data_IF_563194523189
#
_entry.id   IF_563194523189
#
_cell.length_a   1.000
_cell.length_b   1.000
_cell.length_c   1.000
_cell.angle_alpha   90.00
_cell.angle_beta   90.00
_cell.angle_gamma   90.00
#
_symmetry.space_group_name_H-M   'P 1'
#
loop_
_entity.id
_entity.type
_entity.pdbx_description
1 polymer ?
#
# COMPACT_ATOMS: atom_id res chain seq x y z
N UNK A 1 -12.44 -54.40 52.77
CA UNK A 1 -12.65 -52.85 52.56
C UNK A 1 -13.08 -53.14 50.98
N UNK A 2 -14.12 -52.68 50.39
CA UNK A 2 -14.42 -52.82 49.04
C UNK A 2 -14.00 -51.51 48.38
N UNK A 3 -13.75 -51.01 47.20
CA UNK A 3 -14.12 -50.39 45.83
C UNK A 3 -12.71 -50.15 45.18
N UNK A 4 -12.65 -50.30 43.88
CA UNK A 4 -13.44 -50.14 42.65
C UNK A 4 -13.00 -49.78 41.51
N UNK A 5 -12.91 -50.40 40.27
CA UNK A 5 -12.21 -50.35 38.71
C UNK A 5 -12.82 -48.72 38.74
N UNK A 6 -11.46 -48.16 37.41
CA UNK A 6 -12.21 -48.00 36.18
C UNK A 6 -11.00 -47.83 35.38
N UNK A 7 -10.65 -48.00 34.33
CA UNK A 7 -10.20 -47.60 32.66
C UNK A 7 -10.08 -46.48 32.59
N UNK A 8 -9.11 -45.76 31.29
CA UNK A 8 -9.40 -45.25 30.67
C UNK A 8 -8.63 -44.88 29.42
N UNK A 9 -9.13 -45.32 28.13
CA UNK A 9 -8.53 -45.44 26.73
C UNK A 9 -7.90 -44.20 26.17
N UNK A 10 -6.75 -44.11 26.10
CA UNK A 10 -6.43 -42.67 25.20
C UNK A 10 -5.75 -43.08 23.95
N UNK A 11 -5.95 -43.24 22.66
CA UNK A 11 -5.19 -44.20 21.51
C UNK A 11 -4.09 -43.33 21.12
N UNK A 12 -2.98 -43.73 20.18
CA UNK A 12 -2.01 -43.16 19.80
C UNK A 12 -2.41 -42.94 18.07
N UNK A 13 -1.91 -41.87 17.80
CA UNK A 13 -1.84 -41.38 16.22
C UNK A 13 -0.76 -40.27 16.19
N UNK A 14 0.52 -40.73 16.59
CA UNK A 14 1.47 -40.27 15.63
C UNK A 14 1.93 -40.39 14.25
N UNK A 15 1.31 -39.54 13.72
CA UNK A 15 1.69 -39.61 12.26
C UNK A 15 2.76 -39.42 12.08
N UNK A 16 3.50 -40.40 11.69
CA UNK A 16 4.93 -40.55 11.20
C UNK A 16 5.26 -41.04 9.47
N UNK A 17 5.42 -39.44 9.18
CA UNK A 17 5.65 -39.22 7.69
C UNK A 17 6.95 -39.53 7.38
N UNK A 18 7.42 -40.95 7.16
CA UNK A 18 8.78 -41.47 6.06
C UNK A 18 8.65 -40.84 5.08
N UNK A 19 9.10 -39.69 4.53
CA UNK A 19 9.66 -39.50 3.09
C UNK A 19 10.96 -39.98 2.71
N UNK A 20 11.56 -40.76 1.86
CA UNK A 20 12.58 -41.71 1.43
C UNK A 20 13.06 -40.27 0.35
N UNK A 21 14.21 -39.76 0.41
CA UNK A 21 14.79 -39.03 -0.81
C UNK A 21 15.74 -39.76 -1.41
N UNK A 22 15.65 -40.14 -2.82
CA UNK A 22 16.48 -40.71 -3.99
C UNK A 22 17.65 -39.11 -3.91
N UNK A 23 18.73 -39.34 -3.97
CA UNK A 23 19.47 -38.30 -4.23
C UNK A 23 20.21 -38.79 -5.66
N UNK A 24 20.36 -37.71 -6.79
CA UNK A 24 21.55 -37.63 -7.65
C UNK A 24 22.51 -37.02 -6.94
N UNK A 25 23.57 -37.52 -7.23
CA UNK A 25 25.18 -36.94 -6.38
C UNK A 25 25.71 -36.10 -7.54
N UNK A 26 26.62 -35.37 -6.82
CA UNK A 26 27.66 -34.07 -7.15
C UNK A 26 27.12 -32.80 -7.35
N UNK A 27 27.72 -31.97 -6.79
CA UNK A 27 28.60 -31.02 -6.45
C UNK A 27 28.80 -30.37 -5.43
N UNK A 28 29.73 -30.35 -5.13
CA UNK A 28 29.67 -29.18 -3.52
C UNK A 28 29.39 -27.74 -3.60
N UNK A 29 28.78 -27.83 -2.51
CA UNK A 29 28.82 -26.57 -1.43
C UNK A 29 28.33 -26.93 -0.78
N UNK A 30 29.60 -27.31 0.36
CA UNK A 30 29.60 -27.28 1.67
C UNK A 30 29.49 -26.14 2.84
N UNK A 31 28.23 -26.62 4.24
CA UNK A 31 28.19 -25.34 5.15
C UNK A 31 27.39 -24.62 4.79
N UNK A 32 26.36 -24.51 4.23
CA UNK A 32 25.13 -23.33 4.78
C UNK A 32 23.69 -23.89 4.88
N UNK A 33 23.75 -25.42 4.54
CA UNK A 33 22.31 -25.72 4.52
C UNK A 33 21.16 -25.34 5.87
N UNK A 34 21.84 -25.33 7.36
CA UNK A 34 20.95 -25.43 8.57
C UNK A 34 21.28 -24.38 8.85
N UNK A 35 21.59 -23.59 8.55
CA UNK A 35 22.05 -21.63 9.39
C UNK A 35 20.80 -21.01 8.45
N UNK A 36 20.79 -21.31 7.05
CA UNK A 36 19.76 -20.76 6.36
C UNK A 36 18.36 -21.03 6.27
N UNK A 37 18.42 -22.09 7.35
CA UNK A 37 17.16 -23.09 7.06
C UNK A 37 16.52 -21.45 8.46
N UNK A 38 17.29 -21.95 9.68
CA UNK A 38 17.22 -21.23 11.12
C UNK A 38 17.05 -19.86 10.87
N UNK A 39 17.60 -19.28 9.75
CA UNK A 39 17.22 -17.72 10.04
C UNK A 39 16.47 -17.54 9.05
N UNK A 40 15.93 -18.12 8.03
CA UNK A 40 14.75 -18.07 7.64
C UNK A 40 13.55 -18.53 7.69
N UNK A 41 13.30 -19.38 9.17
CA UNK A 41 12.29 -19.38 9.85
C UNK A 41 12.39 -18.75 10.71
N UNK A 42 13.27 -17.81 11.65
CA UNK A 42 13.29 -16.89 12.35
C UNK A 42 12.94 -15.76 12.12
N UNK A 43 12.96 -15.63 10.78
CA UNK A 43 12.70 -14.38 9.86
C UNK A 43 11.37 -14.05 9.77
N UNK A 44 10.54 -15.55 9.90
CA UNK A 44 8.99 -15.67 9.66
C UNK A 44 8.64 -15.61 10.95
N UNK A 45 9.06 -16.10 11.62
CA UNK A 45 8.55 -16.05 13.45
C UNK A 45 8.53 -14.63 13.82
N UNK A 46 9.76 -13.73 13.39
CA UNK A 46 9.94 -12.69 14.50
C UNK A 46 8.70 -11.50 14.00
N UNK A 47 7.98 -11.53 13.17
CA UNK A 47 6.68 -10.65 12.68
C UNK A 47 6.32 -10.81 13.79
N UNK A 48 5.55 -12.50 13.78
CA UNK A 48 4.57 -12.96 14.62
C UNK A 48 4.88 -12.82 15.91
N UNK A 49 6.18 -12.73 16.61
CA UNK A 49 6.42 -12.84 17.95
C UNK A 49 5.98 -10.87 18.52
N UNK A 50 6.17 -9.88 17.47
CA UNK A 50 5.91 -8.64 17.48
C UNK A 50 4.40 -8.92 17.76
N UNK A 51 3.38 -9.71 16.73
CA UNK A 51 2.14 -9.32 16.66
C UNK A 51 1.52 -9.80 18.26
N UNK A 52 2.02 -10.70 18.52
CA UNK A 52 1.79 -11.45 20.08
C UNK A 52 2.27 -10.34 21.05
N UNK A 53 3.72 -9.95 21.31
CA UNK A 53 3.17 -8.87 21.90
C UNK A 53 2.46 -7.88 21.81
N UNK A 54 2.10 -7.33 20.52
CA UNK A 54 1.13 -6.54 20.58
C UNK A 54 -0.42 -6.71 20.93
N UNK A 55 -0.76 -8.25 20.88
CA UNK A 55 -1.80 -8.64 21.15
C UNK A 55 -2.13 -8.77 22.42
N UNK A 56 -0.77 -9.19 23.43
CA UNK A 56 -0.83 -9.52 24.89
C UNK A 56 -0.69 -7.59 25.78
N UNK A 57 -0.40 -7.24 25.20
CA UNK A 57 -0.65 -5.70 25.56
C UNK A 57 -1.84 -4.98 25.14
N UNK A 58 -2.60 -5.37 24.20
CA UNK A 58 -4.26 -4.53 23.95
C UNK A 58 -4.93 -5.34 25.05
N UNK A 59 -4.85 -6.91 25.26
CA UNK A 59 -5.46 -7.45 26.36
C UNK A 59 -5.44 -7.28 27.22
N UNK A 60 -4.17 -6.96 27.94
CA UNK A 60 -3.69 -6.07 29.29
C UNK A 60 -4.87 -4.62 29.20
N UNK A 61 -4.49 -3.86 28.42
CA UNK A 61 -5.37 -2.75 28.20
C UNK A 61 -6.77 -2.57 28.37
N UNK A 62 -7.44 -3.75 27.66
CA UNK A 62 -8.75 -4.29 27.99
C UNK A 62 -8.95 -5.00 29.40
N UNK A 63 -8.04 -5.56 29.89
CA UNK A 63 -8.74 -6.12 31.42
C UNK A 63 -8.50 -4.80 32.15
N UNK A 64 -7.81 -3.89 32.13
CA UNK A 64 -7.50 -2.58 32.87
C UNK A 64 -8.61 -1.85 32.90
N UNK A 65 -9.30 -1.85 31.38
CA UNK A 65 -10.95 -1.14 31.67
C UNK A 65 -11.86 -1.83 31.84
N UNK A 66 -11.96 -3.09 31.91
CA UNK A 66 -12.88 -4.49 32.38
C UNK A 66 -13.10 -3.63 33.94
N UNK A 67 -11.93 -3.68 34.51
CA UNK A 67 -11.59 -4.09 36.04
C UNK A 67 -12.12 -2.26 36.41
N UNK A 68 -11.86 -1.37 35.46
CA UNK A 68 -12.43 0.00 35.89
C UNK A 68 -13.82 0.52 35.79
N UNK A 69 -13.95 -0.51 34.52
CA UNK A 69 -16.31 -0.50 34.76
C UNK A 69 -16.74 -1.23 35.58
N UNK A 70 -15.56 -2.22 35.98
CA UNK A 70 -16.49 -3.19 36.83
C UNK A 70 -16.15 -2.52 38.64
N UNK A 71 -15.55 -1.70 38.93
CA UNK A 71 -15.63 -1.01 39.69
C UNK A 71 -16.01 0.27 39.84
N UNK A 72 -16.50 1.15 38.67
CA UNK A 72 -17.86 2.16 38.75
C UNK A 72 -19.02 1.81 38.60
N UNK A 73 -19.16 0.18 38.12
CA UNK A 73 -20.86 -0.17 38.37
C UNK A 73 -20.64 -0.54 39.85
N UNK A 74 -19.80 -0.72 40.77
CA UNK A 74 -19.90 -1.03 42.37
C UNK A 74 -20.12 0.37 42.90
N UNK A 75 -19.95 1.54 42.19
CA UNK A 75 -19.98 2.25 43.43
C UNK A 75 -21.49 3.47 43.24
N UNK A 76 -22.20 2.93 42.08
CA UNK A 76 -23.89 3.40 41.72
C UNK A 76 -23.44 4.60 41.50
N UNK A 77 -22.91 5.71 40.14
CA UNK A 77 -23.56 6.44 39.58
C UNK A 77 -22.39 7.23 39.38
N UNK A 78 -22.35 8.23 37.87
CA UNK A 78 -21.31 8.99 37.42
C UNK A 78 -20.16 9.37 37.71
N UNK A 79 -19.18 8.52 37.85
CA UNK A 79 -17.79 9.00 37.45
C UNK A 79 -17.09 9.23 36.39
N UNK A 80 -17.20 10.67 35.75
CA UNK A 80 -17.05 11.54 34.92
C UNK A 80 -15.11 10.43 34.06
N UNK A 81 -15.15 9.89 33.69
CA UNK A 81 -14.21 8.95 33.25
C UNK A 81 -13.16 10.17 32.31
N UNK A 82 -12.07 11.14 33.34
CA UNK A 82 -11.10 11.65 32.08
C UNK A 82 -10.43 9.87 31.61
N UNK A 83 -10.50 9.73 30.32
CA UNK A 83 -9.92 8.90 29.39
C UNK A 83 -8.63 9.13 29.81
N UNK A 84 -7.98 7.89 30.17
CA UNK A 84 -6.84 8.10 30.46
C UNK A 84 -6.48 8.01 28.89
N UNK A 85 -5.25 9.36 29.02
CA UNK A 85 -4.66 9.84 27.63
C UNK A 85 -3.79 8.36 26.97
N UNK A 86 -4.53 8.04 25.84
CA UNK A 86 -4.23 7.77 25.05
C UNK A 86 -2.90 7.91 24.13
N UNK A 87 -1.74 7.75 24.55
CA UNK A 87 -0.50 7.81 24.02
C UNK A 87 -1.09 7.15 22.17
N UNK A 88 -1.25 7.71 20.96
CA UNK A 88 -1.55 7.13 20.47
C UNK A 88 -0.56 5.73 20.19
N UNK A 89 -1.33 4.78 19.70
CA UNK A 89 -1.48 3.67 18.94
C UNK A 89 -0.83 4.04 17.38
N UNK A 90 0.28 4.15 17.39
CA UNK A 90 1.02 4.26 16.21
C UNK A 90 0.76 2.87 14.90
N UNK A 91 -0.36 3.42 14.51
CA UNK A 91 -0.48 2.31 13.03
C UNK A 91 0.35 2.81 12.12
N UNK A 92 1.28 2.17 12.01
CA UNK A 92 2.49 2.23 10.89
C UNK A 92 1.51 2.13 9.74
N UNK A 93 1.24 3.10 8.75
CA UNK A 93 0.39 3.02 7.36
C UNK A 93 1.50 1.41 6.66
N UNK A 94 0.51 0.47 6.11
CA UNK A 94 0.71 -0.24 5.14
C UNK A 94 1.76 0.12 3.93
N UNK A 95 1.74 1.27 3.06
CA UNK A 95 1.55 1.97 1.81
C UNK A 95 1.84 3.13 2.25
N UNK A 96 3.06 3.77 1.66
CA UNK A 96 3.38 5.20 1.47
C UNK A 96 3.91 5.58 0.19
N UNK A 97 3.38 6.91 -0.14
CA UNK A 97 3.22 7.29 -1.67
C UNK A 97 4.09 8.48 -1.86
N UNK A 98 5.30 8.34 -2.27
CA UNK A 98 6.26 9.84 -3.08
C UNK A 98 5.17 10.71 -3.35
N UNK A 99 5.67 11.99 -2.74
CA UNK A 99 4.73 13.20 -3.10
C UNK A 99 5.53 14.01 -4.68
N UNK A 100 6.79 14.02 -4.17
CA UNK A 100 7.65 14.50 -5.25
C UNK A 100 8.83 13.28 -5.54
N UNK A 101 10.07 13.48 -6.15
CA UNK A 101 11.15 12.52 -5.93
C UNK A 101 11.55 12.31 -4.23
N UNK A 102 11.41 11.59 -3.85
CA UNK A 102 12.49 11.14 -2.75
C UNK A 102 13.39 10.53 -2.71
N UNK A 103 13.84 10.14 -1.34
CA UNK A 103 15.57 9.38 -1.27
C UNK A 103 15.02 8.23 -0.50
N UNK A 104 15.96 7.21 -0.39
CA UNK A 104 15.43 6.37 0.46
C UNK A 104 17.19 6.34 1.27
N UNK A 105 16.99 5.96 2.17
CA UNK A 105 18.65 6.22 2.94
C UNK A 105 18.51 4.98 3.87
N UNK A 106 19.79 4.34 4.35
CA UNK A 106 20.53 2.98 4.62
C UNK A 106 19.85 2.99 6.22
N UNK A 107 19.81 4.60 6.53
CA UNK A 107 19.22 4.58 8.32
C UNK A 107 18.14 5.77 8.31
N UNK A 108 17.72 6.02 9.78
CA UNK A 108 16.89 6.97 10.05
C UNK A 108 17.06 8.06 10.35
N UNK A 109 18.11 8.86 9.03
CA UNK A 109 18.71 9.89 8.94
C UNK A 109 18.61 10.59 8.01
N UNK A 110 19.05 11.65 7.22
CA UNK A 110 19.35 12.03 6.11
C UNK A 110 20.75 12.13 5.61
N UNK A 111 21.94 11.74 6.91
CA UNK A 111 23.26 11.48 6.91
C UNK A 111 23.73 10.45 6.29
N UNK A 112 22.46 8.97 6.33
CA UNK A 112 22.94 7.98 6.19
C UNK A 112 23.17 7.77 4.55
N UNK A 113 23.71 6.92 3.85
CA UNK A 113 23.98 6.81 2.40
C UNK A 113 22.37 6.75 1.71
N UNK A 114 22.21 7.28 0.71
CA UNK A 114 21.28 7.30 0.06
C UNK A 114 21.21 6.15 -0.78
N UNK A 115 20.40 5.02 -0.95
CA UNK A 115 20.34 3.78 -1.43
C UNK A 115 19.71 3.62 -2.53
N UNK A 116 18.37 4.48 -2.80
CA UNK A 116 17.80 4.47 -3.67
C UNK A 116 16.96 6.00 -4.18
N UNK A 117 16.39 6.48 -5.22
CA UNK A 117 15.61 7.85 -5.62
C UNK A 117 14.34 6.86 -5.94
N UNK A 118 13.15 7.95 -5.43
CA UNK A 118 12.22 7.09 -5.86
C UNK A 118 11.31 8.05 -6.37
N UNK A 119 10.97 7.97 -7.98
CA UNK A 119 10.23 9.10 -8.81
C UNK A 119 8.94 9.94 -7.63
N UNK A 120 8.18 10.99 -8.05
CA UNK A 120 6.89 11.14 -7.67
C UNK A 120 5.73 10.20 -8.30
N UNK A 121 4.87 10.22 -7.11
CA UNK A 121 3.42 9.42 -7.16
C UNK A 121 3.84 7.76 -7.22
N UNK A 122 4.93 7.51 -6.42
CA UNK A 122 5.45 5.95 -6.27
C UNK A 122 4.88 5.17 -5.45
N UNK A 123 4.08 4.08 -5.22
CA UNK A 123 3.76 3.23 -3.76
C UNK A 123 5.22 2.65 -3.18
N UNK A 124 5.29 2.38 -1.79
CA UNK A 124 6.12 1.76 -1.45
C UNK A 124 5.46 1.00 -0.01
N UNK A 125 5.81 -0.36 -0.06
CA UNK A 125 5.27 -0.76 0.61
C UNK A 125 6.48 -0.52 2.30
N UNK A 126 5.73 -0.23 3.44
CA UNK A 126 5.89 -0.14 4.57
C UNK A 126 6.47 -1.40 6.03
N UNK A 127 7.17 -1.58 6.31
CA UNK A 127 7.64 -2.79 6.72
C UNK A 127 8.23 -2.50 8.19
N UNK A 128 8.18 -0.90 8.77
CA UNK A 128 8.83 -0.73 9.98
C UNK A 128 8.65 0.80 10.22
N UNK A 129 8.49 1.51 11.48
CA UNK A 129 8.80 3.24 11.71
C UNK A 129 10.08 3.46 12.93
N UNK A 130 10.42 4.15 12.64
CA UNK A 130 11.59 4.89 13.69
C UNK A 130 10.96 6.53 13.90
N UNK A 131 10.83 6.40 15.20
CA UNK A 131 10.70 7.98 15.32
C UNK A 131 11.87 8.60 15.80
N UNK A 132 12.51 9.50 15.16
CA UNK A 132 13.86 9.79 15.55
C UNK A 132 13.22 11.66 15.83
N UNK A 133 14.35 12.62 16.46
CA UNK A 133 14.17 13.58 16.91
C UNK A 133 13.60 14.96 15.60
N UNK A 134 13.58 14.50 14.56
CA UNK A 134 13.53 15.79 13.41
C UNK A 134 12.19 15.05 12.30
N UNK A 135 11.71 13.75 13.18
CA UNK A 135 10.19 13.36 12.55
C UNK A 135 10.36 11.82 12.36
N UNK A 136 9.12 11.43 11.56
CA UNK A 136 8.90 9.88 11.25
C UNK A 136 9.85 9.18 10.31
N UNK A 137 10.38 7.60 10.12
CA UNK A 137 10.96 7.65 9.00
C UNK A 137 10.43 6.11 9.10
N UNK A 138 9.78 5.90 7.79
CA UNK A 138 9.05 4.91 7.34
C UNK A 138 10.62 3.64 6.84
N UNK A 139 10.56 1.95 7.08
CA UNK A 139 11.12 1.22 6.69
C UNK A 139 10.39 0.71 5.38
N UNK A 140 11.08 0.92 4.49
CA UNK A 140 10.01 0.69 2.93
C UNK A 140 11.19 -0.46 2.17
N UNK A 141 10.67 -1.45 1.83
CA UNK A 141 10.99 -1.87 0.56
C UNK A 141 11.15 -1.53 -1.05
N UNK A 142 11.82 -1.30 -1.54
CA UNK A 142 12.37 -1.00 -2.82
C UNK A 142 12.76 -1.96 -3.75
N UNK A 143 12.87 -2.67 -3.39
CA UNK A 143 12.71 -4.27 -4.44
C UNK A 143 12.77 -5.43 -3.32
N UNK A 144 12.83 -6.81 -4.20
CA UNK A 144 13.42 -7.58 -2.86
C UNK A 144 14.60 -7.93 -2.54
N UNK A 145 15.34 -7.12 -2.99
CA UNK A 145 16.59 -7.08 -2.12
C UNK A 145 17.04 -5.71 -1.16
N UNK A 146 16.37 -4.75 -1.70
CA UNK A 146 16.66 -3.17 -1.44
C UNK A 146 15.19 -2.92 -0.09
N UNK A 147 16.05 -2.59 1.09
CA UNK A 147 15.36 -2.10 2.15
C UNK A 147 15.79 -1.02 2.32
N UNK A 148 15.00 0.12 2.87
CA UNK A 148 15.66 1.09 3.41
C UNK A 148 14.44 1.88 4.12
N UNK A 149 15.08 3.79 4.47
CA UNK A 149 14.32 4.40 4.95
C UNK A 149 13.93 5.64 4.20
N UNK A 150 12.88 5.79 4.55
CA UNK A 150 12.44 7.25 3.95
C UNK A 150 11.22 8.04 5.00
N UNK A 151 11.59 9.12 4.39
CA UNK A 151 11.47 10.20 5.78
C UNK A 151 10.12 10.29 5.65
N UNK A 152 8.79 10.66 6.78
CA UNK A 152 7.81 10.90 6.48
C UNK A 152 7.02 12.35 5.77
N UNK A 153 7.79 13.23 5.72
CA UNK A 153 7.17 14.21 4.55
C UNK A 153 7.81 14.53 3.68
N UNK A 154 8.37 13.31 3.26
CA UNK A 154 9.10 13.32 1.92
C UNK A 154 7.59 12.20 0.60
N UNK A 155 6.43 11.88 1.95
CA UNK A 155 5.72 10.65 1.25
C UNK A 155 4.26 11.05 1.83
N UNK A 156 3.47 10.49 1.52
CA UNK A 156 1.54 10.65 2.31
C UNK A 156 1.27 8.88 2.02
N UNK A 157 0.60 9.02 3.01
CA UNK A 157 -0.14 7.62 3.60
C UNK A 157 -1.70 7.86 1.95
N UNK A 158 -1.89 8.67 1.73
CA UNK A 158 -2.71 8.73 0.94
C UNK A 158 -1.92 8.15 -0.89
N UNK A 159 -2.56 7.24 -1.94
CA UNK A 159 -2.91 7.27 -3.02
C UNK A 159 -2.63 8.09 -3.85
N UNK A 160 -1.82 9.03 -4.50
CA UNK A 160 -1.78 10.06 -5.28
C UNK A 160 -3.09 9.44 -6.47
N UNK A 161 -3.72 10.72 -6.40
CA UNK A 161 -4.84 10.11 -7.53
C UNK A 161 -4.35 10.52 -9.23
N UNK A 162 -4.56 9.42 -9.77
CA UNK A 162 -3.83 9.87 -11.13
C UNK A 162 -5.35 10.42 -11.76
N UNK A 163 -4.65 11.80 -12.45
CA UNK A 163 -5.49 12.29 -13.05
C UNK A 163 -5.92 11.76 -15.07
N UNK A 164 -6.75 11.15 -14.45
CA UNK A 164 -7.76 10.13 -15.65
C UNK A 164 -8.43 11.28 -16.32
N UNK A 165 -8.35 12.32 -17.24
CA UNK A 165 -9.08 13.05 -18.08
C UNK A 165 -10.48 12.15 -18.14
N UNK A 166 -11.70 12.34 -17.94
CA UNK A 166 -12.99 12.13 -18.39
C UNK A 166 -13.99 13.01 -19.15
N UNK A 167 -13.49 14.55 -19.62
CA UNK A 167 -14.03 14.86 -20.19
C UNK A 167 -12.97 15.91 -21.05
N UNK A 168 -13.73 16.53 -22.17
CA UNK A 168 -13.51 17.74 -23.15
C UNK A 168 -14.03 18.88 -22.86
N UNK A 169 -13.63 19.76 -22.36
CA UNK A 169 -14.27 21.14 -22.85
C UNK A 169 -14.00 21.73 -23.92
N UNK A 170 -14.86 22.24 -24.78
CA UNK A 170 -13.97 23.31 -25.82
C UNK A 170 -13.81 24.56 -25.84
N UNK A 171 -13.19 25.14 -25.83
CA UNK A 171 -12.44 26.46 -25.68
C UNK A 171 -12.77 27.64 -26.66
N UNK A 172 -13.32 27.15 -27.95
CA UNK A 172 -13.61 27.97 -28.98
C UNK A 172 -14.83 27.02 -29.68
N UNK A 173 -15.58 27.42 -30.71
CA UNK A 173 -15.77 26.49 -31.67
C UNK A 173 -15.32 26.26 -32.33
N UNK A 174 -15.44 24.69 -32.37
CA UNK A 174 -14.20 23.64 -33.08
C UNK A 174 -15.31 22.63 -34.03
N UNK A 175 -14.26 22.10 -34.91
CA UNK A 175 -14.72 20.39 -35.56
C UNK A 175 -14.49 19.35 -34.80
N UNK A 176 -15.14 18.17 -34.28
CA UNK A 176 -14.72 17.07 -34.20
C UNK A 176 -14.90 16.35 -36.29
N UNK A 177 -13.40 15.71 -35.83
CA UNK A 177 -13.03 15.28 -37.04
C UNK A 177 -12.84 14.05 -36.75
N UNK A 178 -13.31 13.11 -38.41
CA UNK A 178 -12.83 11.53 -38.49
C UNK A 178 -11.49 11.29 -38.18
N UNK A 179 -10.66 11.72 -38.38
CA UNK A 179 -9.18 11.95 -37.51
C UNK A 179 -8.54 12.92 -37.15
N UNK A 180 -7.26 12.60 -36.49
CA UNK A 180 -6.50 13.76 -35.72
C UNK A 180 -5.82 14.24 -36.66
N UNK A 181 -6.17 15.19 -37.77
CA UNK A 181 -5.72 16.28 -38.51
C UNK A 181 -6.68 17.11 -39.37
N UNK A 182 -6.62 18.06 -39.55
CA UNK A 182 -7.49 19.31 -40.29
C UNK A 182 -7.42 18.48 -41.35
N UNK A 183 -6.94 18.10 -42.39
CA UNK A 183 -7.24 17.66 -43.17
C UNK A 183 -8.29 16.64 -43.29
N UNK A 184 -8.69 15.60 -42.34
CA UNK A 184 -9.84 15.12 -42.24
C UNK A 184 -11.11 15.55 -42.44
N UNK A 185 -12.33 14.74 -42.93
CA UNK A 185 -13.30 15.21 -42.90
C UNK A 185 -14.41 15.99 -41.24
N UNK A 186 -14.73 16.94 -41.08
CA UNK A 186 -15.69 17.66 -40.29
C UNK A 186 -17.02 16.70 -39.95
N UNK A 187 -16.95 15.97 -39.00
CA UNK A 187 -18.71 15.28 -38.30
C UNK A 187 -19.82 16.15 -38.15
N UNK A 188 -18.68 16.68 -37.05
CA UNK A 188 -19.99 17.93 -36.63
C UNK A 188 -18.83 19.19 -35.86
N UNK A 189 -19.63 20.09 -35.96
CA UNK A 189 -19.32 21.41 -35.37
C UNK A 189 -19.89 21.43 -33.98
N UNK A 190 -18.83 21.23 -32.97
CA UNK A 190 -19.09 21.54 -31.24
C UNK A 190 -19.33 23.33 -31.12
N UNK A 191 -19.91 24.34 -30.28
CA UNK A 191 -20.08 25.31 -29.93
C UNK A 191 -18.84 25.35 -28.48
N UNK A 192 -18.28 26.81 -28.23
CA UNK A 192 -17.77 26.71 -27.31
C UNK A 192 -18.41 26.78 -26.05
N UNK A 193 -18.03 25.64 -25.01
CA UNK A 193 -17.88 25.92 -24.03
C UNK A 193 -18.86 24.01 -23.56
N UNK A 194 -18.98 23.92 -24.67
CA UNK A 194 -19.42 22.20 -25.39
C UNK A 194 -18.66 21.22 -24.09
N UNK A 195 -18.90 20.09 -23.43
CA UNK A 195 -18.30 19.32 -23.06
C UNK A 195 -18.79 17.95 -23.74
N UNK A 196 -17.39 17.34 -23.83
CA UNK A 196 -17.79 15.96 -24.45
C UNK A 196 -16.87 14.82 -23.54
N UNK A 197 -17.32 13.79 -23.85
CA UNK A 197 -16.80 12.43 -23.24
C UNK A 197 -15.79 12.78 -23.60
N UNK A 198 -14.09 12.34 -22.89
CA UNK A 198 -12.66 12.45 -23.37
C UNK A 198 -12.83 10.82 -23.50
N UNK A 199 -12.21 10.16 -24.54
CA UNK A 199 -12.05 8.35 -24.84
C UNK A 199 -10.94 8.27 -25.34
N UNK A 200 -9.65 8.95 -25.38
CA UNK A 200 -8.33 9.13 -25.64
C UNK A 200 -7.39 10.36 -26.07
N UNK A 201 -6.44 10.17 -26.42
CA UNK A 201 -5.76 11.27 -27.43
C UNK A 201 -4.22 10.56 -27.82
N UNK A 202 -4.22 11.18 -28.71
CA UNK A 202 -3.34 10.34 -30.40
C UNK A 202 -2.58 11.84 -30.59
N UNK A 203 -0.92 11.74 -30.81
CA UNK A 203 -0.16 12.70 -31.03
C UNK A 203 0.41 12.60 -32.47
N UNK A 204 0.00 13.90 -33.78
CA UNK A 204 0.05 13.20 -34.71
C UNK A 204 1.67 13.49 -35.05
N UNK A 205 1.94 13.44 -36.71
CA UNK A 205 2.96 13.33 -37.56
C UNK A 205 3.69 14.61 -37.18
N UNK A 206 2.61 15.70 -37.19
CA UNK A 206 3.23 16.87 -36.91
C UNK A 206 3.39 17.49 -35.78
N UNK A 207 3.04 16.81 -34.63
CA UNK A 207 3.60 16.81 -33.28
C UNK A 207 2.04 17.52 -32.42
N UNK A 208 1.23 17.46 -33.10
CA UNK A 208 -0.05 18.12 -32.66
C UNK A 208 -0.55 17.16 -31.48
N UNK A 209 -1.58 17.50 -30.76
CA UNK A 209 -2.09 16.48 -29.40
C UNK A 209 -3.59 16.91 -29.93
N UNK A 210 -4.35 15.46 -30.21
CA UNK A 210 -5.80 15.53 -30.73
C UNK A 210 -6.32 14.58 -29.59
N UNK A 211 -7.42 14.86 -29.14
CA UNK A 211 -8.70 14.17 -27.62
C UNK A 211 -9.33 13.32 -28.82
N UNK A 212 -9.44 12.36 -28.65
CA UNK A 212 -10.67 11.50 -29.07
C UNK A 212 -12.02 11.38 -27.89
N UNK A 213 -12.99 11.65 -28.64
CA UNK A 213 -13.82 12.40 -27.99
C UNK A 213 -15.42 12.21 -28.19
N UNK A 214 -16.32 11.66 -27.69
CA UNK A 214 -17.73 11.71 -27.91
C UNK A 214 -18.91 12.84 -27.57
N UNK A 215 -19.61 12.92 -28.67
CA UNK A 215 -20.16 14.27 -28.69
C UNK A 215 -21.51 13.93 -27.83
N UNK A 216 -22.26 15.25 -27.23
CA UNK A 216 -23.87 14.59 -26.29
C UNK A 216 -24.62 13.77 -27.62
N UNK A 217 -24.25 13.95 -28.87
CA UNK A 217 -25.18 13.25 -29.70
C UNK A 217 -24.87 11.73 -30.03
N UNK A 218 -23.61 11.06 -29.48
CA UNK A 218 -23.13 10.37 -29.75
C UNK A 218 -21.97 10.06 -30.69
N UNK A 219 -21.79 11.38 -31.65
CA UNK A 219 -20.53 11.50 -32.49
C UNK A 219 -19.39 10.85 -32.38
N UNK A 220 -18.48 9.87 -32.41
CA UNK A 220 -17.06 9.94 -31.94
C UNK A 220 -16.00 10.32 -33.08
N UNK A 221 -15.09 11.66 -32.54
CA UNK A 221 -14.27 11.65 -33.70
C UNK A 221 -13.51 12.40 -32.91
N UNK A 222 -12.46 13.87 -33.41
CA UNK A 222 -11.55 14.28 -33.32
C UNK A 222 -11.85 15.41 -32.84
N UNK A 223 -10.74 16.45 -31.80
CA UNK A 223 -10.73 17.43 -31.75
C UNK A 223 -9.46 18.02 -31.25
N UNK A 224 -8.64 18.94 -31.45
CA UNK A 224 -7.53 19.53 -31.43
C UNK A 224 -7.12 20.00 -29.97
N UNK A 225 -6.44 19.94 -29.35
CA UNK A 225 -5.65 20.06 -28.05
C UNK A 225 -5.84 21.89 -28.01
N UNK A 226 -5.11 22.29 -28.84
CA UNK A 226 -5.09 23.71 -28.49
C UNK A 226 -6.58 24.59 -28.78
N UNK A 227 -7.36 23.61 -29.12
CA UNK A 227 -9.12 24.49 -28.93
C UNK A 227 -9.84 23.87 -27.83
N UNK A 228 -9.43 23.10 -26.97
CA UNK A 228 -9.99 22.03 -25.84
C UNK A 228 -8.95 22.23 -24.90
N UNK A 229 -9.65 22.42 -23.69
CA UNK A 229 -9.22 21.59 -22.35
C UNK A 229 -9.73 20.13 -21.89
N UNK A 230 -8.90 19.60 -21.29
CA UNK A 230 -9.21 18.13 -20.53
C UNK A 230 -9.43 18.61 -18.92
N UNK A 231 -10.84 17.20 -18.82
CA UNK A 231 -11.35 17.61 -16.61
C UNK A 231 -11.79 16.38 -16.66
#
# INVERSE_FOLDING_TARGET
>A
MKKKLLATVGAVLGLSLLLTINAPTSTKADSNLLLASVEWVQAQLSPLQTKVTSLEKQLAAQDATIKQLQKAVAEGGNVVVTPPTTEPSTETPAVVYTTTSAKVHSGATRNYKVLSTIAANKGLTVIGQHKGADGVWYRVEVSSTVKGWIFSNDVSTTKPSEFIPSKVVTKQATNVRKGATTNYKSLETVAKGSTLTYLGSFKNANGETWYNVQTPKGTKGWVLSTLTEVK
#
